data_IF_236140076321
#
_entry.id   IF_236140076321
#
_cell.length_a   1.000
_cell.length_b   1.000
_cell.length_c   1.000
_cell.angle_alpha   90.00
_cell.angle_beta   90.00
_cell.angle_gamma   90.00
#
_symmetry.space_group_name_H-M   'P 1'
#
loop_
_entity.id
_entity.type
_entity.pdbx_description
1 polymer ?
#
# COMPACT_ATOMS: atom_id res chain seq x y z
N UNK A 1 -39.04 65.69 -44.29
CA UNK A 1 -38.06 64.58 -44.75
C UNK A 1 -37.66 64.24 -43.24
N UNK A 2 -37.12 65.00 -42.67
CA UNK A 2 -36.94 64.16 -40.71
C UNK A 2 -36.86 63.05 -40.51
N UNK A 3 -38.53 62.55 -40.53
CA UNK A 3 -39.20 61.24 -40.24
C UNK A 3 -38.72 60.09 -40.45
N UNK A 4 -38.56 60.03 -42.12
CA UNK A 4 -38.10 59.02 -43.13
C UNK A 4 -36.96 58.44 -43.26
N UNK A 5 -36.17 59.93 -42.76
CA UNK A 5 -34.55 59.31 -42.45
C UNK A 5 -34.55 59.32 -40.93
N UNK A 6 -34.82 59.05 -39.96
CA UNK A 6 -34.95 58.75 -38.49
C UNK A 6 -35.40 57.01 -38.98
N UNK A 7 -36.51 56.95 -39.88
CA UNK A 7 -36.95 55.61 -39.75
C UNK A 7 -36.03 54.21 -40.58
N UNK A 8 -35.62 54.90 -41.56
CA UNK A 8 -34.78 54.48 -42.09
C UNK A 8 -33.44 54.15 -41.36
N UNK A 9 -33.22 55.04 -40.69
CA UNK A 9 -31.54 54.49 -39.39
C UNK A 9 -31.48 54.03 -38.26
N UNK A 10 -33.26 53.58 -37.87
CA UNK A 10 -33.40 53.10 -36.94
C UNK A 10 -33.38 51.01 -37.34
N UNK A 11 -33.91 51.42 -38.47
CA UNK A 11 -33.83 49.43 -39.23
C UNK A 11 -32.71 49.41 -39.75
N UNK A 12 -31.88 50.36 -39.99
CA UNK A 12 -30.18 49.85 -40.29
C UNK A 12 -29.33 49.28 -38.88
N UNK A 13 -30.00 50.13 -37.78
CA UNK A 13 -29.49 50.02 -36.51
C UNK A 13 -30.02 48.60 -35.81
N UNK A 14 -31.14 48.06 -36.39
CA UNK A 14 -31.66 47.20 -35.82
C UNK A 14 -31.15 45.83 -36.81
N UNK A 15 -30.98 46.16 -37.18
CA UNK A 15 -30.90 45.08 -38.27
C UNK A 15 -29.18 44.94 -38.18
N UNK A 16 -28.08 46.06 -37.91
CA UNK A 16 -26.91 45.59 -37.15
C UNK A 16 -26.95 44.85 -36.02
N UNK A 17 -27.76 45.38 -34.75
CA UNK A 17 -27.75 44.72 -33.78
C UNK A 17 -28.02 43.42 -33.58
N UNK A 18 -29.01 42.93 -34.29
CA UNK A 18 -29.62 41.38 -35.08
C UNK A 18 -28.30 40.66 -35.13
N UNK A 19 -27.91 41.27 -36.53
CA UNK A 19 -26.41 40.65 -37.27
C UNK A 19 -25.34 40.66 -35.81
N UNK A 20 -25.48 41.65 -34.86
CA UNK A 20 -24.10 41.40 -33.79
C UNK A 20 -24.73 40.50 -32.79
N UNK A 21 -25.49 40.32 -32.62
CA UNK A 21 -26.58 39.41 -31.83
C UNK A 21 -26.13 37.60 -31.97
N UNK A 22 -26.53 37.65 -33.16
CA UNK A 22 -26.43 36.19 -34.10
C UNK A 22 -24.73 35.79 -34.17
N UNK A 23 -24.13 36.62 -34.65
CA UNK A 23 -22.75 36.50 -34.33
C UNK A 23 -22.35 36.08 -33.23
N UNK A 24 -22.51 36.71 -32.12
CA UNK A 24 -22.11 36.41 -30.79
C UNK A 24 -22.73 35.24 -30.03
N UNK A 25 -23.93 34.70 -30.24
CA UNK A 25 -24.69 33.31 -30.18
C UNK A 25 -24.04 32.44 -30.65
N UNK A 26 -23.36 32.40 -31.99
CA UNK A 26 -23.03 31.49 -32.56
C UNK A 26 -21.71 31.09 -31.84
N UNK A 27 -20.78 31.82 -31.72
CA UNK A 27 -19.43 32.04 -30.92
C UNK A 27 -19.35 31.90 -29.83
N UNK A 28 -20.37 31.85 -28.88
CA UNK A 28 -20.87 31.59 -27.35
C UNK A 28 -20.99 29.87 -27.71
N UNK A 29 -21.98 29.50 -28.40
CA UNK A 29 -22.22 28.01 -28.92
C UNK A 29 -21.01 27.17 -29.03
N UNK A 30 -20.34 28.00 -30.17
CA UNK A 30 -18.84 26.84 -30.63
C UNK A 30 -18.26 26.74 -29.11
N UNK A 31 -18.07 27.86 -28.29
CA UNK A 31 -17.08 28.00 -26.92
C UNK A 31 -17.77 27.35 -25.79
N UNK A 32 -18.99 26.68 -25.78
CA UNK A 32 -19.85 26.00 -24.97
C UNK A 32 -19.51 24.77 -25.37
N UNK A 33 -19.32 24.13 -26.47
CA UNK A 33 -18.91 23.00 -26.97
C UNK A 33 -17.98 22.69 -27.03
N UNK A 34 -16.68 22.90 -27.30
CA UNK A 34 -15.20 23.00 -26.83
C UNK A 34 -14.96 22.95 -25.47
N UNK A 35 -15.31 24.00 -24.80
CA UNK A 35 -15.22 23.62 -23.15
C UNK A 35 -15.50 22.30 -22.86
N UNK A 36 -17.16 21.88 -22.94
CA UNK A 36 -17.86 20.62 -22.84
C UNK A 36 -16.87 19.35 -23.34
N UNK A 37 -16.23 19.24 -24.68
CA UNK A 37 -15.33 17.71 -24.82
C UNK A 37 -14.22 18.58 -23.99
N UNK A 38 -13.58 19.47 -23.91
CA UNK A 38 -11.96 19.74 -22.70
C UNK A 38 -12.46 19.06 -21.45
N UNK A 39 -13.65 19.38 -21.27
CA UNK A 39 -14.13 18.86 -19.70
C UNK A 39 -14.00 17.32 -19.49
N UNK A 40 -14.74 16.64 -20.53
CA UNK A 40 -14.96 15.17 -20.94
C UNK A 40 -13.85 14.92 -21.27
N UNK A 41 -12.75 14.69 -22.24
CA UNK A 41 -11.62 14.42 -22.17
C UNK A 41 -10.99 14.18 -20.93
N UNK A 42 -10.64 15.77 -20.28
CA UNK A 42 -10.27 15.99 -18.60
C UNK A 42 -10.43 14.46 -17.96
N UNK A 43 -12.03 14.71 -18.01
CA UNK A 43 -12.41 13.79 -16.79
C UNK A 43 -12.13 11.94 -17.28
N UNK A 44 -12.07 11.86 -18.56
CA UNK A 44 -11.91 10.85 -18.81
C UNK A 44 -9.99 10.08 -18.96
N UNK A 45 -9.23 10.75 -18.90
CA UNK A 45 -8.26 10.57 -18.82
C UNK A 45 -8.11 11.06 -17.21
N UNK A 46 -8.59 11.59 -16.39
CA UNK A 46 -8.09 11.14 -14.65
C UNK A 46 -9.08 9.91 -14.64
N UNK A 47 -10.01 9.64 -14.71
CA UNK A 47 -11.01 8.32 -14.35
C UNK A 47 -9.70 7.49 -14.99
N UNK A 48 -9.06 7.50 -16.20
CA UNK A 48 -8.12 5.96 -16.57
C UNK A 48 -6.68 6.22 -15.63
N UNK A 49 -6.49 7.25 -15.28
CA UNK A 49 -5.63 7.93 -14.17
C UNK A 49 -5.75 7.13 -12.93
N UNK A 50 -6.45 7.82 -12.44
CA UNK A 50 -7.26 6.41 -11.21
C UNK A 50 -7.34 5.34 -11.58
N UNK A 51 -7.91 4.46 -12.40
CA UNK A 51 -8.01 2.94 -12.65
C UNK A 51 -6.81 2.64 -12.90
N UNK A 52 -5.93 3.28 -13.32
CA UNK A 52 -4.18 2.77 -13.49
C UNK A 52 -3.54 2.98 -12.21
N UNK A 53 -3.69 3.86 -11.18
CA UNK A 53 -3.27 4.19 -10.27
C UNK A 53 -3.71 3.30 -9.14
N UNK A 54 -4.86 2.71 -8.95
CA UNK A 54 -5.57 1.56 -8.35
C UNK A 54 -5.17 0.47 -8.86
N UNK A 55 -4.77 -0.18 -10.16
CA UNK A 55 -4.27 -1.37 -10.33
C UNK A 55 -2.78 -1.13 -10.10
N UNK A 56 -1.75 0.01 -10.05
CA UNK A 56 -0.76 -0.05 -9.29
C UNK A 56 -0.12 -0.57 -8.21
N UNK A 57 -1.06 0.33 -7.22
CA UNK A 57 -1.93 -0.27 -6.13
C UNK A 57 -2.11 -1.51 -5.43
N UNK A 58 -2.96 -2.13 -6.07
CA UNK A 58 -3.11 -3.55 -6.11
C UNK A 58 -1.76 -4.34 -6.50
N UNK A 59 -1.09 -4.21 -7.20
CA UNK A 59 -0.35 -4.98 -7.89
C UNK A 59 1.00 -4.63 -6.89
N UNK A 60 1.14 -3.95 -5.95
CA UNK A 60 2.10 -3.54 -5.01
C UNK A 60 2.11 -4.58 -4.32
N UNK A 61 0.48 -4.64 -3.43
CA UNK A 61 0.12 -5.37 -2.49
C UNK A 61 -0.25 -6.95 -2.69
N UNK A 62 -0.37 -6.87 -4.31
CA UNK A 62 0.06 -8.35 -4.50
C UNK A 62 1.78 -8.80 -4.29
N UNK A 63 2.37 -7.82 -4.75
CA UNK A 63 3.51 -8.34 -5.16
C UNK A 63 4.09 -8.54 -3.37
N UNK A 64 3.68 -7.80 -2.20
CA UNK A 64 4.15 -7.91 -0.99
C UNK A 64 3.40 -8.91 -0.25
N UNK A 65 2.60 -9.46 -0.72
CA UNK A 65 1.77 -10.48 -0.01
C UNK A 65 2.48 -11.66 -0.62
N UNK A 66 2.67 -11.66 -1.84
CA UNK A 66 3.64 -13.20 -2.59
C UNK A 66 5.26 -12.97 -1.58
N UNK A 67 5.71 -11.74 -1.88
CA UNK A 67 6.96 -12.14 -1.21
C UNK A 67 7.05 -12.79 0.18
N UNK A 68 5.60 -12.34 1.27
CA UNK A 68 5.46 -12.65 2.49
C UNK A 68 5.32 -14.34 2.34
N UNK A 69 4.13 -14.46 1.37
CA UNK A 69 4.28 -16.34 0.98
C UNK A 69 4.96 -16.90 0.76
N UNK A 70 6.03 -16.43 -0.01
CA UNK A 70 7.18 -17.53 -0.74
C UNK A 70 8.20 -17.49 0.96
N UNK A 71 8.33 -16.51 1.60
CA UNK A 71 9.09 -16.58 2.81
C UNK A 71 8.71 -17.89 3.66
N UNK A 72 7.30 -17.66 3.81
CA UNK A 72 6.64 -18.75 4.56
C UNK A 72 6.74 -20.44 3.91
N UNK A 73 6.72 -20.36 2.50
CA UNK A 73 7.05 -21.89 1.80
C UNK A 73 8.73 -22.55 1.76
N UNK A 74 9.28 -20.97 2.21
CA UNK A 74 10.84 -20.99 2.10
C UNK A 74 11.03 -22.04 3.38
N UNK A 75 10.31 -21.33 4.43
CA UNK A 75 10.98 -21.98 6.04
C UNK A 75 10.08 -23.31 6.66
N UNK A 76 9.09 -23.90 5.36
CA UNK A 76 8.34 -24.88 5.35
C UNK A 76 9.17 -26.04 4.80
N UNK A 77 10.67 -25.81 4.07
CA UNK A 77 11.35 -26.39 3.14
C UNK A 77 12.58 -27.06 4.39
N UNK A 78 12.05 -28.41 5.16
CA UNK A 78 13.51 -28.52 6.51
C UNK A 78 14.38 -28.35 6.50
N UNK A 79 15.26 -28.67 5.31
CA UNK A 79 17.40 -28.24 4.90
C UNK A 79 17.17 -27.05 5.10
N UNK A 80 16.46 -26.18 4.15
CA UNK A 80 16.59 -24.94 4.26
C UNK A 80 15.89 -23.67 5.17
N UNK A 81 14.72 -24.21 5.55
CA UNK A 81 14.32 -23.79 6.92
C UNK A 81 15.25 -23.72 8.21
N UNK A 82 15.60 -24.56 8.10
CA UNK A 82 16.64 -25.11 9.30
C UNK A 82 18.32 -24.63 9.20
N UNK A 83 18.75 -24.51 8.20
CA UNK A 83 20.16 -23.40 7.73
C UNK A 83 19.46 -22.19 7.54
N UNK A 84 18.76 -22.12 7.54
CA UNK A 84 17.98 -20.12 7.80
C UNK A 84 18.09 -20.20 9.52
N UNK A 85 17.49 -20.61 10.17
CA UNK A 85 17.10 -21.09 11.18
C UNK A 85 18.79 -20.83 11.67
N UNK A 86 19.67 -21.24 11.54
CA UNK A 86 20.66 -21.45 12.20
C UNK A 86 22.04 -19.75 11.87
N UNK A 87 21.63 -19.43 10.65
CA UNK A 87 22.36 -18.18 9.96
C UNK A 87 21.31 -16.95 10.99
N UNK A 88 20.32 -16.94 10.89
CA UNK A 88 19.30 -16.15 12.23
C UNK A 88 20.36 -15.91 13.51
N UNK A 89 20.02 -17.06 14.07
CA UNK A 89 20.98 -17.23 15.25
C UNK A 89 21.94 -16.49 15.58
N UNK A 90 23.00 -17.10 14.95
CA UNK A 90 24.46 -16.59 14.66
C UNK A 90 24.54 -15.34 14.41
N UNK A 91 23.24 -14.36 13.91
CA UNK A 91 23.59 -13.11 13.70
C UNK A 91 22.84 -12.35 14.79
N UNK A 92 21.75 -13.01 15.53
CA UNK A 92 20.90 -12.25 16.62
C UNK A 92 21.92 -12.50 17.53
N UNK A 93 22.93 -13.38 17.63
CA UNK A 93 23.66 -13.75 18.77
C UNK A 93 24.87 -12.93 18.67
N UNK A 94 25.87 -12.30 17.39
CA UNK A 94 26.39 -11.13 17.10
C UNK A 94 25.93 -9.78 17.60
N UNK A 95 24.72 -9.94 17.83
CA UNK A 95 23.87 -8.18 17.96
C UNK A 95 24.02 -8.48 19.64
N UNK A 96 23.76 -9.27 19.95
CA UNK A 96 23.78 -9.49 21.43
C UNK A 96 25.01 -9.79 22.06
N UNK A 97 26.21 -10.15 21.48
CA UNK A 97 27.13 -9.87 22.13
C UNK A 97 28.38 -8.96 21.91
N UNK A 98 27.66 -7.49 20.96
CA UNK A 98 28.02 -6.32 20.87
C UNK A 98 27.76 -5.67 22.05
N UNK A 99 26.39 -5.92 22.77
CA UNK A 99 25.66 -5.21 24.24
C UNK A 99 26.95 -6.57 25.80
N UNK A 100 26.77 -7.21 25.24
CA UNK A 100 27.68 -8.72 26.12
C UNK A 100 28.86 -9.35 25.61
N UNK A 101 29.94 -8.64 25.62
CA UNK A 101 31.20 -8.78 25.22
C UNK A 101 31.67 -9.86 25.93
N UNK A 102 31.52 -10.19 26.78
CA UNK A 102 32.33 -11.79 27.45
C UNK A 102 30.99 -12.64 27.38
N UNK A 103 29.99 -12.41 26.74
CA UNK A 103 28.52 -13.28 26.99
C UNK A 103 29.26 -14.57 26.14
N UNK A 104 28.97 -15.42 26.34
CA UNK A 104 28.75 -17.25 25.35
C UNK A 104 27.55 -17.43 24.63
N UNK A 105 27.74 -18.04 24.06
CA UNK A 105 25.89 -18.55 23.05
C UNK A 105 25.12 -19.29 24.23
N UNK A 106 25.93 -19.78 25.20
CA UNK A 106 24.94 -20.26 26.30
C UNK A 106 24.38 -19.40 26.93
N UNK A 107 24.85 -18.03 27.51
CA UNK A 107 24.26 -17.52 27.95
C UNK A 107 22.90 -16.58 27.11
N UNK A 108 23.28 -16.16 25.76
CA UNK A 108 22.50 -15.90 24.92
C UNK A 108 20.95 -16.91 24.68
N UNK A 109 21.33 -18.05 24.18
CA UNK A 109 20.49 -19.05 24.47
C UNK A 109 19.91 -19.39 25.93
N UNK A 110 20.36 -18.87 26.69
CA UNK A 110 19.42 -19.00 28.45
C UNK A 110 18.48 -17.96 28.07
N UNK A 111 19.26 -16.35 28.12
CA UNK A 111 18.29 -15.50 27.51
C UNK A 111 16.97 -15.56 26.80
N UNK A 112 17.29 -15.51 25.82
CA UNK A 112 16.29 -16.20 24.41
C UNK A 112 15.62 -17.16 24.96
N UNK A 113 15.75 -18.56 26.00
CA UNK A 113 15.04 -19.35 26.47
C UNK A 113 13.77 -19.10 27.38
N UNK A 114 14.59 -18.11 28.23
CA UNK A 114 13.93 -17.34 29.52
C UNK A 114 12.76 -16.93 28.79
N UNK A 115 12.41 -15.53 28.16
CA UNK A 115 12.09 -14.58 26.91
C UNK A 115 11.15 -15.41 26.66
N UNK A 116 11.25 -16.74 25.53
CA UNK A 116 10.86 -17.82 24.94
C UNK A 116 9.51 -18.48 25.71
N UNK A 117 9.61 -18.67 27.19
CA UNK A 117 9.36 -19.67 28.08
C UNK A 117 8.04 -18.81 28.44
N UNK A 118 8.40 -17.61 28.64
CA UNK A 118 7.17 -16.30 28.89
C UNK A 118 6.04 -16.35 27.63
N UNK A 119 6.34 -16.26 26.65
CA UNK A 119 5.29 -15.92 25.26
C UNK A 119 4.78 -17.70 25.28
N UNK A 120 5.57 -18.26 24.98
CA UNK A 120 4.78 -19.99 24.56
C UNK A 120 3.43 -20.28 24.69
N UNK A 121 3.00 -19.96 26.33
CA UNK A 121 1.59 -20.47 25.96
C UNK A 121 0.68 -19.07 24.90
N UNK A 122 0.74 -17.52 25.18
CA UNK A 122 0.39 -16.70 23.69
C UNK A 122 0.45 -17.53 22.33
N UNK A 123 1.60 -17.65 21.90
CA UNK A 123 1.72 -18.75 20.67
C UNK A 123 1.35 -19.69 20.53
N UNK A 124 1.12 -20.32 21.60
CA UNK A 124 0.80 -21.84 21.49
C UNK A 124 -1.53 -21.34 21.37
N UNK A 125 -1.73 -20.27 21.69
CA UNK A 125 -3.14 -19.82 21.80
C UNK A 125 -3.46 -19.63 20.15
N UNK A 126 -2.16 -18.96 19.66
CA UNK A 126 -3.14 -18.65 18.21
C UNK A 126 -2.64 -19.42 16.85
N UNK A 127 -2.28 -20.56 17.39
CA UNK A 127 -2.48 -22.01 16.77
C UNK A 127 -3.42 -22.60 16.45
N UNK A 128 -4.22 -23.40 15.31
CA UNK A 128 -5.03 -23.75 14.92
C UNK A 128 -4.88 -25.14 15.46
N UNK A 129 -6.08 -25.71 16.72
CA UNK A 129 -6.23 -26.77 17.14
C UNK A 129 -5.61 -28.29 16.67
N UNK A 130 -5.43 -28.13 15.16
CA UNK A 130 -4.78 -28.97 14.62
C UNK A 130 -3.23 -29.42 14.54
N UNK A 131 -2.55 -28.40 14.74
CA UNK A 131 -1.17 -27.57 14.75
C UNK A 131 -0.57 -27.44 15.84
N UNK A 132 -1.35 -27.17 16.70
CA UNK A 132 -0.36 -27.14 18.39
C UNK A 132 0.28 -27.85 19.12
N UNK A 133 1.17 -28.09 19.30
CA UNK A 133 1.68 -28.94 20.11
C UNK A 133 1.59 -29.32 21.41
N UNK A 134 2.15 -29.86 22.42
CA UNK A 134 1.38 -29.62 23.50
C UNK A 134 2.80 -28.88 24.19
N UNK A 135 2.49 -28.19 25.43
CA UNK A 135 3.28 -27.21 26.15
C UNK A 135 4.58 -27.46 26.71
N UNK A 136 4.24 -28.84 27.07
CA UNK A 136 5.31 -29.40 27.76
C UNK A 136 6.53 -30.02 26.98
N UNK A 137 5.87 -30.74 25.38
CA UNK A 137 6.80 -30.93 24.60
C UNK A 137 7.47 -29.20 24.12
N UNK A 138 7.30 -28.14 24.04
CA UNK A 138 7.95 -27.64 23.72
C UNK A 138 8.72 -27.14 24.64
N UNK A 139 8.60 -26.96 25.83
CA UNK A 139 8.87 -26.48 27.16
C UNK A 139 10.51 -27.82 27.21
N UNK A 140 10.25 -28.97 26.63
CA UNK A 140 11.40 -29.86 26.43
C UNK A 140 12.50 -29.68 25.45
N UNK A 141 12.00 -28.91 24.83
CA UNK A 141 13.25 -28.44 23.44
C UNK A 141 14.06 -27.11 23.80
N UNK A 142 13.32 -26.58 24.88
CA UNK A 142 14.57 -25.53 25.65
C UNK A 142 16.20 -26.29 26.23
N UNK A 143 17.41 -25.30 26.18
CA UNK A 143 18.06 -25.48 26.74
C UNK A 143 17.71 -26.03 27.89
N UNK A 144 18.60 -26.64 28.80
CA UNK A 144 18.74 -26.46 30.38
C UNK A 144 19.88 -25.55 30.44
N UNK A 145 19.90 -24.69 31.51
CA UNK A 145 19.74 -23.30 31.74
C UNK A 145 19.83 -23.09 33.35
N UNK A 146 20.67 -23.11 34.36
CA UNK A 146 21.39 -22.87 35.43
C UNK A 146 20.20 -21.99 36.17
N UNK A 147 19.62 -21.94 37.33
CA UNK A 147 18.51 -20.94 37.66
C UNK A 147 20.14 -20.17 38.25
N UNK A 148 19.09 -18.92 37.56
CA UNK A 148 20.37 -17.56 38.22
C UNK A 148 20.22 -17.84 40.01
N UNK A 149 21.42 -17.51 40.17
CA UNK A 149 21.67 -17.49 42.27
C UNK A 149 21.56 -16.13 41.87
#
# INVERSE_FOLDING_TARGET
MFRVFGWLRNTVLLIWLCGALAVSALALGVQALTLSAQVASATASASAAALAHRKELARVVARTKAKARLRRALVAIPVVGAGAAVAFETQDFREWQAENPDGTFGDYSCEVAALSAEVVDEVLQDLPDGFRPSRDMMLNQLPECAPES
#
